data_IF_188078123165
#
_entry.id   IF_188078123165
#
_cell.length_a   1.000
_cell.length_b   1.000
_cell.length_c   1.000
_cell.angle_alpha   90.00
_cell.angle_beta   90.00
_cell.angle_gamma   90.00
#
_symmetry.space_group_name_H-M   'P 1'
#
loop_
_entity.id
_entity.type
_entity.pdbx_description
1 polymer ?
#
# COMPACT_ATOMS: atom_id res chain seq x y z
N UNK A 1 6.41 6.87 -5.85
CA UNK A 1 6.24 6.20 -6.87
C UNK A 1 5.05 5.10 -6.86
N UNK A 2 4.02 5.06 -8.01
CA UNK A 2 3.31 3.92 -7.26
C UNK A 2 3.07 3.10 -8.58
N UNK A 3 1.74 2.60 -8.75
CA UNK A 3 1.08 1.81 -9.67
C UNK A 3 -0.07 0.93 -9.70
N UNK A 4 -1.31 1.66 -9.79
CA UNK A 4 -2.95 0.76 -9.68
C UNK A 4 -2.78 -0.68 -10.57
N UNK A 5 -3.14 -2.08 -10.10
CA UNK A 5 -3.40 -2.75 -10.68
C UNK A 5 -4.59 -2.85 -11.47
N UNK A 6 -5.32 -4.22 -11.95
CA UNK A 6 -6.35 -4.08 -12.72
C UNK A 6 -7.48 -4.23 -12.05
N UNK A 7 -8.52 -3.78 -12.02
CA UNK A 7 -9.61 -3.58 -11.49
C UNK A 7 -8.51 -2.45 -9.96
N UNK A 8 -8.15 -1.90 -9.98
CA UNK A 8 -7.17 -1.40 -8.72
C UNK A 8 -7.39 -0.24 -9.07
N UNK A 9 -8.52 0.58 -9.95
CA UNK A 9 -8.82 2.18 -10.31
C UNK A 9 -7.24 2.40 -11.40
N UNK A 10 -6.91 1.23 -12.39
CA UNK A 10 -6.32 1.28 -13.35
C UNK A 10 -6.75 2.43 -14.76
N UNK A 11 -6.52 3.16 -15.10
CA UNK A 11 -7.45 4.09 -15.79
C UNK A 11 -7.06 3.63 -17.57
N UNK A 12 -6.00 3.05 -18.01
CA UNK A 12 -5.34 3.11 -19.06
C UNK A 12 -4.96 1.08 -19.11
N UNK A 13 -5.29 0.59 -19.80
CA UNK A 13 -4.89 -0.92 -19.99
C UNK A 13 -3.40 -1.35 -20.28
N UNK A 14 -2.71 -0.36 -20.63
CA UNK A 14 -1.00 -0.42 -20.78
C UNK A 14 -0.11 -0.26 -19.29
N UNK A 15 1.06 -1.19 -19.04
CA UNK A 15 1.09 -1.09 -18.17
C UNK A 15 2.47 0.10 -17.70
N UNK A 16 1.82 1.13 -16.89
CA UNK A 16 2.65 1.92 -16.77
C UNK A 16 2.87 2.24 -14.97
N UNK A 17 3.67 3.32 -14.48
CA UNK A 17 3.97 3.61 -13.27
C UNK A 17 4.03 5.47 -12.67
N UNK A 18 3.21 5.92 -11.92
CA UNK A 18 2.84 6.99 -11.65
C UNK A 18 4.16 7.38 -10.82
N UNK A 19 4.92 8.92 -11.17
CA UNK A 19 5.90 9.13 -10.61
C UNK A 19 5.36 10.74 -10.36
N UNK A 20 5.77 11.10 -8.97
CA UNK A 20 5.59 12.77 -8.63
C UNK A 20 6.21 12.90 -7.80
N UNK A 21 6.71 14.52 -7.31
CA UNK A 21 7.04 15.00 -6.14
C UNK A 21 6.28 15.20 -5.37
N UNK A 22 6.05 15.48 -3.81
CA UNK A 22 5.40 16.03 -2.63
C UNK A 22 6.31 16.68 -1.98
N UNK A 23 6.28 17.89 -1.60
CA UNK A 23 7.28 18.59 -0.76
C UNK A 23 6.74 18.42 0.51
N UNK A 24 5.60 17.42 1.41
CA UNK A 24 5.42 17.61 2.45
C UNK A 24 5.84 15.78 2.72
N UNK A 25 6.06 16.15 3.79
CA UNK A 25 6.19 14.70 4.25
C UNK A 25 4.89 13.41 4.97
N UNK A 26 4.45 12.60 4.05
CA UNK A 26 3.09 11.56 4.59
C UNK A 26 3.79 10.79 5.98
N UNK A 27 2.64 10.37 6.44
CA UNK A 27 2.42 9.73 7.42
C UNK A 27 3.29 8.18 7.66
N UNK A 28 3.01 8.04 6.25
CA UNK A 28 3.35 6.54 5.63
C UNK A 28 5.10 6.10 5.53
N UNK A 29 5.60 7.38 5.28
CA UNK A 29 6.92 8.00 5.23
C UNK A 29 7.92 7.26 6.90
N UNK A 30 7.25 7.52 7.57
CA UNK A 30 7.38 6.65 9.00
C UNK A 30 6.65 6.46 10.01
N UNK A 31 5.37 6.15 9.49
CA UNK A 31 4.41 5.01 10.33
C UNK A 31 4.61 4.17 10.97
N UNK A 32 4.52 3.25 12.06
CA UNK A 32 5.24 2.12 12.43
C UNK A 32 4.30 0.86 11.88
N UNK A 33 5.09 -0.56 11.53
CA UNK A 33 4.75 -1.52 11.18
C UNK A 33 5.00 -2.76 11.55
N UNK A 34 3.93 -3.75 11.71
CA UNK A 34 3.97 -4.82 12.41
C UNK A 34 4.52 -5.88 11.57
N UNK A 35 5.56 -6.63 12.47
CA UNK A 35 5.93 -8.10 11.12
C UNK A 35 4.90 -9.06 11.50
N UNK A 36 4.85 -9.49 9.96
CA UNK A 36 4.33 -10.89 9.86
C UNK A 36 5.06 -11.63 9.68
N UNK A 37 6.11 -12.14 8.64
CA UNK A 37 7.02 -13.01 8.41
C UNK A 37 8.47 -12.75 7.48
N UNK A 38 9.08 -13.37 7.92
CA UNK A 38 10.32 -13.35 6.84
C UNK A 38 11.10 -11.54 6.77
N UNK A 39 10.63 -11.28 5.35
CA UNK A 39 10.63 -9.72 5.13
C UNK A 39 9.30 -8.52 4.82
N UNK A 40 8.41 -9.63 5.13
CA UNK A 40 6.94 -8.91 5.24
C UNK A 40 6.62 -8.53 6.46
N UNK A 41 5.72 -7.29 6.78
CA UNK A 41 5.47 -6.17 7.51
C UNK A 41 4.09 -6.31 7.34
N UNK A 42 3.23 -5.97 8.25
CA UNK A 42 1.90 -5.25 7.99
C UNK A 42 1.57 -3.31 8.28
N UNK A 43 0.68 -3.00 7.59
CA UNK A 43 0.22 -2.09 8.02
C UNK A 43 -1.03 -1.73 8.47
N UNK A 44 -1.38 -1.69 9.83
CA UNK A 44 -2.34 -1.95 10.50
C UNK A 44 -2.96 -0.79 11.40
N UNK A 45 -1.80 0.22 11.63
CA UNK A 45 -2.38 1.29 12.07
C UNK A 45 -2.70 2.80 11.41
N UNK A 46 -3.26 2.55 10.17
CA UNK A 46 -3.80 3.04 9.02
C UNK A 46 -5.05 2.70 8.69
N UNK A 47 -6.36 3.34 8.12
CA UNK A 47 -7.44 3.19 7.73
C UNK A 47 -7.18 1.66 6.30
N UNK A 48 -6.13 1.88 5.46
CA UNK A 48 -5.68 1.60 4.48
C UNK A 48 -4.87 0.11 4.80
N UNK A 49 -5.38 -1.43 5.06
CA UNK A 49 -4.75 -2.23 5.67
C UNK A 49 -3.79 -2.88 4.38
N UNK A 50 -2.64 -3.10 4.64
CA UNK A 50 -1.46 -3.85 3.39
C UNK A 50 -0.31 -4.29 4.04
N UNK A 51 0.40 -4.91 3.45
CA UNK A 51 1.59 -5.24 3.24
C UNK A 51 2.35 -4.54 3.26
N UNK A 52 4.21 -4.56 3.63
CA UNK A 52 5.36 -3.23 3.70
C UNK A 52 6.44 -4.13 3.81
N UNK A 53 7.16 -3.60 2.76
CA UNK A 53 8.88 -3.61 2.45
C UNK A 53 9.33 -2.74 2.75
N UNK A 54 10.70 -2.82 3.10
CA UNK A 54 12.09 -1.97 3.20
C UNK A 54 12.68 -2.78 2.45
N UNK A 55 13.47 -1.58 1.71
CA UNK A 55 14.64 -1.66 1.02
C UNK A 55 15.82 -0.90 2.01
N UNK A 56 16.60 -1.23 2.62
CA UNK A 56 17.83 -0.41 3.75
C UNK A 56 18.78 -0.14 2.57
N UNK A 57 19.58 0.62 3.08
CA UNK A 57 21.36 0.48 2.10
C UNK A 57 22.02 0.01 2.11
N UNK A 58 21.47 -1.27 2.95
CA UNK A 58 22.40 -2.75 3.03
C UNK A 58 21.89 -4.00 2.61
N UNK A 59 20.46 -4.20 2.07
CA UNK A 59 19.36 -4.92 1.11
C UNK A 59 20.05 -5.28 -0.14
N UNK A 60 20.34 -6.27 -0.35
CA UNK A 60 20.60 -6.94 -1.61
C UNK A 60 19.13 -6.38 -2.41
N UNK A 61 18.85 -5.66 -3.73
CA UNK A 61 18.16 -5.35 -4.41
C UNK A 61 17.18 -6.00 -5.16
N UNK A 62 18.06 -7.48 -5.59
CA UNK A 62 17.24 -8.48 -6.35
C UNK A 62 17.04 -9.27 -5.45
N UNK A 63 17.05 -10.02 -3.84
CA UNK A 63 16.46 -9.92 -3.26
C UNK A 63 15.14 -9.43 -2.67
N UNK A 64 14.97 -8.11 -2.30
CA UNK A 64 14.10 -7.08 -2.21
C UNK A 64 13.30 -7.24 -3.31
N UNK A 65 13.36 -6.94 -4.38
CA UNK A 65 12.11 -7.12 -5.86
C UNK A 65 11.64 -8.65 -5.81
N UNK A 66 12.47 -9.38 -5.79
CA UNK A 66 11.96 -11.12 -5.59
C UNK A 66 11.08 -11.23 -4.57
N UNK A 67 11.21 -10.75 -3.28
CA UNK A 67 10.09 -10.95 -2.46
C UNK A 67 8.69 -9.97 -2.49
N UNK A 68 8.75 -8.66 -3.23
CA UNK A 68 8.24 -8.01 -3.48
C UNK A 68 7.24 -8.95 -5.21
N UNK A 69 8.14 -9.43 -5.74
CA UNK A 69 7.30 -9.98 -6.86
C UNK A 69 6.63 -11.35 -5.97
N UNK A 70 6.77 -12.08 -5.59
CA UNK A 70 6.87 -12.76 -5.32
C UNK A 70 5.11 -12.74 -4.39
N UNK A 71 4.94 -11.80 -3.43
CA UNK A 71 3.49 -11.00 -2.73
C UNK A 71 2.77 -10.70 -4.39
N UNK A 72 3.03 -10.14 -5.17
CA UNK A 72 2.33 -9.70 -6.50
C UNK A 72 1.73 -10.37 -7.24
N UNK A 73 2.73 -11.57 -7.36
CA UNK A 73 2.30 -12.72 -8.34
C UNK A 73 1.46 -13.66 -7.28
N UNK A 74 1.26 -14.22 -6.65
CA UNK A 74 0.30 -14.57 -5.30
C UNK A 74 -0.97 -14.18 -4.96
N UNK A 75 -1.03 -12.84 -5.40
CA UNK A 75 -2.25 -11.88 -5.14
C UNK A 75 -2.52 -11.83 -6.77
N UNK A 76 -2.54 -12.00 -7.78
CA UNK A 76 -2.65 -12.12 -9.25
C UNK A 76 -3.17 -13.42 -9.41
N UNK A 77 -2.38 -14.24 -9.05
CA UNK A 77 -2.74 -15.90 -8.90
C UNK A 77 -4.39 -16.39 -8.32
N UNK A 78 -4.87 -15.25 -7.31
CA UNK A 78 -5.84 -15.54 -6.51
C UNK A 78 -6.75 -14.26 -7.05
N UNK A 79 -6.56 -13.63 -7.90
CA UNK A 79 -7.20 -12.71 -8.41
C UNK A 79 -7.60 -11.69 -7.67
N UNK A 80 -6.60 -11.29 -6.83
CA UNK A 80 -6.84 -10.18 -6.09
C UNK A 80 -6.25 -8.95 -6.21
N UNK A 81 -6.98 -8.06 -6.87
CA UNK A 81 -6.87 -6.42 -7.42
C UNK A 81 -5.60 -6.04 -6.11
N UNK A 82 -4.98 -5.23 -6.14
CA UNK A 82 -4.08 -4.57 -5.64
C UNK A 82 -3.54 -3.24 -6.22
N UNK A 83 -3.41 -1.85 -5.35
CA UNK A 83 -2.22 -1.14 -5.64
C UNK A 83 -0.50 -1.50 -4.74
N UNK A 84 0.08 -0.37 -5.40
CA UNK A 84 1.64 -0.71 -5.14
C UNK A 84 1.81 0.48 -5.24
N UNK A 85 2.82 1.00 -3.50
CA UNK A 85 3.19 2.18 -3.26
C UNK A 85 4.57 2.51 -3.08
N UNK A 86 5.66 2.83 -3.87
CA UNK A 86 7.20 3.19 -3.16
C UNK A 86 7.30 4.53 -2.90
N UNK A 87 8.20 4.62 -1.44
CA UNK A 87 8.41 5.89 -1.20
C UNK A 87 9.81 6.10 -0.18
N UNK A 88 10.57 7.08 -0.43
CA UNK A 88 12.01 6.90 0.82
C UNK A 88 10.89 7.47 1.94
N UNK A 89 11.39 6.62 3.08
CA UNK A 89 10.99 6.39 4.44
C UNK A 89 12.04 6.07 5.43
N UNK A 90 12.25 5.98 6.46
CA UNK A 90 12.30 5.51 7.84
C UNK A 90 12.46 3.80 7.49
N UNK A 91 13.78 3.54 8.48
CA UNK A 91 13.48 2.14 9.02
C UNK A 91 11.90 1.79 9.35
N UNK A 92 11.74 0.64 9.62
CA UNK A 92 10.83 0.03 10.30
C UNK A 92 11.40 0.24 11.89
N UNK A 93 12.76 -0.39 12.28
CA UNK A 93 13.80 -0.52 13.58
C UNK A 93 12.92 0.92 14.05
N UNK A 94 13.24 2.06 13.83
CA UNK A 94 13.32 3.25 14.02
C UNK A 94 12.23 3.77 14.65
N UNK A 95 12.10 3.75 16.18
CA UNK A 95 11.39 4.18 17.25
C UNK A 95 10.82 5.67 17.41
N UNK A 96 12.31 6.47 17.27
CA UNK A 96 12.73 7.94 17.26
C UNK A 96 12.25 8.26 15.61
N UNK A 97 11.28 9.56 15.55
CA UNK A 97 11.62 9.85 14.29
C UNK A 97 12.74 10.50 14.31
N UNK A 98 14.04 10.00 14.14
CA UNK A 98 14.91 10.39 13.06
C UNK A 98 14.74 10.88 11.84
N UNK A 99 14.84 11.67 11.16
CA UNK A 99 15.09 12.58 9.91
C UNK A 99 15.83 11.60 8.81
N UNK A 100 16.15 10.79 9.15
CA UNK A 100 17.14 10.22 8.27
C UNK A 100 16.08 9.08 7.21
N UNK A 101 15.40 9.60 6.47
CA UNK A 101 14.93 8.66 5.06
C UNK A 101 16.00 8.26 4.42
N UNK A 102 16.75 7.41 4.60
CA UNK A 102 17.43 6.53 3.87
C UNK A 102 17.24 4.83 3.46
N UNK A 103 16.02 4.93 3.99
CA UNK A 103 15.60 3.47 3.52
C UNK A 103 14.09 3.34 2.17
N UNK A 104 13.91 2.53 1.45
CA UNK A 104 12.40 2.54 0.40
C UNK A 104 11.75 2.18 1.62
N UNK A 105 10.41 2.39 1.31
CA UNK A 105 9.62 1.78 2.32
C UNK A 105 8.26 1.22 1.21
N UNK A 106 7.57 -0.15 0.64
CA UNK A 106 6.96 -0.52 -0.60
C UNK A 106 5.49 -0.71 0.34
N UNK A 107 4.79 -0.78 0.00
CA UNK A 107 3.45 -0.50 0.14
C UNK A 107 2.57 -1.47 -1.23
N UNK A 108 1.80 -2.33 -0.49
CA UNK A 108 0.95 -3.40 -1.26
C UNK A 108 -0.39 -3.63 -0.36
N UNK A 109 -1.20 -2.93 -1.42
CA UNK A 109 -2.81 -2.95 -0.37
C UNK A 109 -3.49 -4.01 -1.48
N UNK A 110 -4.07 -5.10 -1.24
CA UNK A 110 -5.09 -6.21 -1.61
C UNK A 110 -6.24 -5.30 -1.32
N UNK A 111 -7.40 -5.25 -2.25
CA UNK A 111 -7.95 -4.51 -2.20
C UNK A 111 -9.41 -4.99 -3.15
N UNK A 112 -11.03 -4.55 -2.54
CA UNK A 112 -11.83 -5.03 -3.29
C UNK A 112 -11.95 -4.39 -5.00
N UNK A 113 -12.35 -5.32 -5.36
CA UNK A 113 -12.92 -4.87 -7.12
C UNK A 113 -13.11 -3.20 -7.09
N UNK A 114 -12.53 -2.80 -8.74
CA UNK A 114 -13.55 -1.57 -8.75
C UNK A 114 -14.37 -2.16 -10.37
N UNK A 115 -15.48 -2.46 -10.19
CA UNK A 115 -16.46 -2.75 -11.07
C UNK A 115 -16.83 -1.98 -12.12
N UNK A 116 -17.81 -0.94 -11.37
CA UNK A 116 -18.19 0.23 -11.65
C UNK A 116 -17.65 1.28 -11.03
N UNK A 117 -17.48 2.40 -11.38
CA UNK A 117 -17.28 3.68 -11.31
C UNK A 117 -18.59 4.55 -10.58
N UNK A 118 -18.91 4.40 -9.68
CA UNK A 118 -20.05 5.02 -8.61
C UNK A 118 -19.45 7.14 -9.40
N UNK A 119 -20.54 7.46 -9.83
CA UNK A 119 -20.72 9.00 -10.22
C UNK A 119 -20.87 9.72 -9.33
N UNK A 120 -21.12 9.55 -8.22
CA UNK A 120 -21.16 10.45 -7.36
C UNK A 120 -20.24 10.41 -5.94
N UNK A 121 -19.10 9.64 -6.21
CA UNK A 121 -18.17 9.48 -5.38
C UNK A 121 -17.59 10.66 -4.72
N UNK A 122 -16.79 11.38 -3.77
CA UNK A 122 -16.53 12.36 -3.46
C UNK A 122 -15.19 12.29 -3.68
N UNK A 123 -14.13 11.18 -3.87
CA UNK A 123 -12.93 10.68 -4.25
C UNK A 123 -13.12 9.00 -4.88
N UNK A 124 -12.18 8.98 -5.78
CA UNK A 124 -11.76 7.67 -5.95
C UNK A 124 -10.39 7.07 -5.13
N UNK A 125 -10.13 5.62 -4.20
CA UNK A 125 -9.28 5.52 -4.10
C UNK A 125 -8.21 4.39 -4.52
N UNK A 126 -7.67 5.25 -5.43
CA UNK A 126 -6.41 4.74 -6.49
C UNK A 126 -4.93 4.91 -4.98
N UNK A 127 -3.98 4.51 -6.52
CA UNK A 127 -3.06 4.69 -5.04
C UNK A 127 -2.53 5.91 -4.18
N UNK A 128 -2.64 6.96 -4.84
CA UNK A 128 -2.48 7.90 -4.09
C UNK A 128 -3.22 8.50 -2.99
N UNK A 129 -4.49 7.81 -2.98
CA UNK A 129 -5.42 8.24 -1.41
C UNK A 129 -5.54 7.35 -0.88
N UNK A 130 -4.81 5.84 -1.32
CA UNK A 130 -4.15 4.97 -0.33
C UNK A 130 -3.12 5.21 0.58
N UNK A 131 -2.35 6.49 -0.39
CA UNK A 131 -1.26 6.54 0.59
C UNK A 131 -1.28 8.10 1.46
N UNK A 132 -2.64 8.36 1.70
CA UNK A 132 -3.17 9.27 2.45
C UNK A 132 -3.28 10.94 1.56
N UNK A 133 -3.20 10.85 0.17
CA UNK A 133 -2.92 12.18 -0.59
C UNK A 133 -4.57 12.11 -1.25
N UNK A 134 -5.69 12.50 -0.55
CA UNK A 134 -6.81 12.82 -1.39
C UNK A 134 -7.54 13.39 -1.87
N UNK A 135 -7.57 13.22 -3.33
CA UNK A 135 -8.12 14.11 -4.45
C UNK A 135 -9.74 14.09 -5.00
N UNK A 136 -9.94 15.26 -3.80
CA UNK A 136 -11.97 15.51 -3.66
C UNK A 136 -12.40 16.24 -5.55
N UNK A 137 -13.31 15.67 -5.72
CA UNK A 137 -14.15 16.28 -6.86
C UNK A 137 -14.97 17.11 -6.86
N UNK A 138 -15.49 17.37 -5.64
CA UNK A 138 -16.25 18.14 -5.43
C UNK A 138 -15.72 19.29 -4.43
N UNK A 139 -15.94 20.69 -4.28
CA UNK A 139 -15.48 21.60 -3.17
C UNK A 139 -16.45 21.68 -1.45
N UNK A 140 -17.40 21.10 -2.15
CA UNK A 140 -18.31 20.75 -1.07
C UNK A 140 -17.90 19.57 0.02
N UNK A 141 -17.62 18.51 -0.67
CA UNK A 141 -16.98 17.22 -0.29
C UNK A 141 -16.10 17.44 0.49
N UNK A 142 -14.92 18.31 0.20
CA UNK A 142 -13.92 18.86 0.86
C UNK A 142 -14.07 19.11 2.20
N UNK A 143 -14.88 20.74 2.00
CA UNK A 143 -15.10 21.14 2.96
C UNK A 143 -15.84 20.55 4.40
N UNK A 144 -16.79 19.19 3.85
CA UNK A 144 -17.66 18.51 4.97
C UNK A 144 -17.26 17.36 5.51
N UNK A 145 -16.37 16.86 4.48
CA UNK A 145 -15.75 15.27 4.91
C UNK A 145 -14.85 15.43 5.84
N UNK A 146 -15.00 14.29 7.14
CA UNK A 146 -14.11 14.08 8.58
C UNK A 146 -13.30 13.02 7.57
N UNK A 147 -12.31 13.04 8.72
CA UNK A 147 -11.22 11.85 8.43
C UNK A 147 -11.98 10.57 8.72
N UNK A 148 -12.72 10.30 9.53
CA UNK A 148 -13.76 8.81 10.23
C UNK A 148 -13.87 8.85 8.68
N UNK A 149 -14.84 9.27 8.04
CA UNK A 149 -15.28 8.82 6.40
C UNK A 149 -14.33 8.88 5.53
N UNK A 150 -13.54 9.28 5.49
CA UNK A 150 -12.50 8.91 4.94
C UNK A 150 -11.95 7.74 5.36
N UNK A 151 -11.54 7.67 6.46
CA UNK A 151 -11.06 6.12 7.08
C UNK A 151 -12.25 4.70 6.99
N UNK A 152 -13.08 5.07 7.10
CA UNK A 152 -14.35 3.92 6.81
C UNK A 152 -14.16 3.95 5.61
N UNK A 153 -13.59 4.78 4.39
CA UNK A 153 -14.00 4.26 2.90
C UNK A 153 -12.65 3.31 2.55
N UNK A 154 -11.72 3.75 3.18
CA UNK A 154 -10.37 2.99 3.09
C UNK A 154 -10.11 1.72 3.75
N UNK A 155 -11.25 1.70 5.21
CA UNK A 155 -10.85 0.20 5.63
C UNK A 155 -11.82 -0.68 4.82
N UNK A 156 -12.89 0.13 4.56
CA UNK A 156 -14.50 -1.14 3.60
C UNK A 156 -13.50 -1.19 2.35
N UNK A 157 -12.44 -0.63 1.72
CA UNK A 157 -11.79 -0.90 0.79
C UNK A 157 -10.82 -2.07 0.75
N UNK A 158 -10.11 -2.30 2.24
CA UNK A 158 -8.86 -2.69 2.44
C UNK A 158 -9.01 -4.19 3.18
N UNK A 159 -10.02 -4.21 4.26
CA UNK A 159 -9.82 -5.14 5.53
C UNK A 159 -9.82 -6.70 4.99
N UNK A 160 -11.63 -6.77 4.37
CA UNK A 160 -11.61 -7.82 4.27
C UNK A 160 -10.65 -8.79 2.99
N UNK A 161 -10.22 -7.90 2.21
CA UNK A 161 -9.32 -8.33 0.88
C UNK A 161 -7.62 -8.72 1.74
N UNK A 162 -7.34 -7.87 2.83
CA UNK A 162 -6.22 -7.97 3.43
C UNK A 162 -6.29 -9.04 4.26
N UNK A 163 -7.36 -9.32 5.16
CA UNK A 163 -7.89 -10.72 6.18
C UNK A 163 -8.24 -11.82 4.91
N UNK A 164 -8.33 -11.98 4.13
CA UNK A 164 -8.70 -12.98 3.43
C UNK A 164 -7.46 -13.58 2.65
N UNK A 165 -6.31 -12.84 2.83
CA UNK A 165 -5.16 -13.67 2.18
C UNK A 165 -4.09 -13.31 4.02
N UNK A 166 -4.15 -12.89 4.49
CA UNK A 166 -2.73 -12.31 5.56
C UNK A 166 -2.13 -13.90 6.08
N UNK A 167 -2.78 -14.76 6.28
CA UNK A 167 -2.45 -16.28 6.58
C UNK A 167 -1.45 -16.71 5.68
N UNK A 168 -2.23 -16.95 4.45
CA UNK A 168 -1.27 -17.34 3.49
C UNK A 168 0.11 -17.12 3.23
N UNK A 169 -0.39 -15.73 3.15
CA UNK A 169 1.41 -14.73 2.75
C UNK A 169 2.02 -14.76 4.31
N UNK A 170 1.55 -14.77 5.65
CA UNK A 170 2.13 -15.56 6.38
C UNK A 170 3.30 -16.56 6.23
N UNK A 171 2.17 -17.51 5.60
CA UNK A 171 3.03 -18.75 5.73
C UNK A 171 4.55 -19.04 4.50
N UNK A 172 3.78 -17.74 3.19
CA UNK A 172 4.34 -17.92 2.10
C UNK A 172 5.88 -17.58 2.76
N UNK A 173 5.92 -16.57 3.68
CA UNK A 173 7.27 -15.97 4.18
C UNK A 173 7.93 -16.48 5.37
N UNK A 174 7.19 -17.30 5.62
CA UNK A 174 7.69 -17.73 6.60
C UNK A 174 8.65 -19.28 6.42
N UNK A 175 8.44 -20.29 5.68
CA UNK A 175 9.26 -20.87 4.37
C UNK A 175 10.14 -20.47 3.79
N UNK A 176 10.16 -18.90 3.50
CA UNK A 176 11.88 -19.01 3.22
C UNK A 176 13.24 -19.08 3.95
N UNK A 177 13.44 -19.42 4.52
CA UNK A 177 14.35 -20.31 5.95
C UNK A 177 14.60 -21.72 5.32
N UNK A 178 14.17 -22.25 4.54
CA UNK A 178 14.66 -23.82 4.03
C UNK A 178 14.36 -23.97 2.74
N UNK A 179 15.22 -23.39 1.81
CA UNK A 179 16.23 -23.41 1.09
C UNK A 179 17.64 -22.99 1.32
#
# INVERSE_FOLDING_TARGET
MGFNGLCAHASINHYHFHFYYLQQQMLLETIEVEHLAGPCYMLLSFPSQGFVFQLSPHTDIQEFVRYVFKLVSFLQDNEKPHNIFLTRGSSFQEKTPNLVRDHVRLYVWARKPVLETKEDAMFYPALCEMFGQLAFRRREDYETVTEEVVANIMSDLTEEPFQSVVDQVRAMFQNLNVQ
#
